data_IF_831030143693
#
_entry.id   IF_831030143693
#
_cell.length_a   1.000
_cell.length_b   1.000
_cell.length_c   1.000
_cell.angle_alpha   90.00
_cell.angle_beta   90.00
_cell.angle_gamma   90.00
#
_symmetry.space_group_name_H-M   'P 1'
#
loop_
_entity.id
_entity.type
_entity.pdbx_description
1 polymer ?
#
# COMPACT_ATOMS: atom_id res chain seq x y z
N UNK A 1 -7.08 41.39 10.85
CA UNK A 1 -5.54 40.02 10.91
C UNK A 1 -5.75 39.40 11.87
N UNK A 2 -6.40 38.12 11.36
CA UNK A 2 -6.02 36.78 12.34
C UNK A 2 -6.16 35.98 11.82
N UNK A 3 -4.34 35.12 11.65
CA UNK A 3 -4.08 34.35 11.59
C UNK A 3 -5.08 32.77 12.11
N UNK A 4 -5.52 32.10 11.41
CA UNK A 4 -5.85 31.01 11.93
C UNK A 4 -5.59 29.88 11.26
N UNK A 5 -4.37 29.62 11.99
CA UNK A 5 -3.54 28.36 11.22
C UNK A 5 -4.97 27.22 11.53
N UNK A 6 -5.42 26.72 10.60
CA UNK A 6 -6.04 25.36 10.28
C UNK A 6 -4.62 24.33 9.94
N UNK A 7 -4.85 23.76 10.75
CA UNK A 7 -4.04 22.74 11.21
C UNK A 7 -4.09 21.67 9.94
N UNK A 8 -2.89 21.42 9.06
CA UNK A 8 -2.66 20.63 8.54
C UNK A 8 -3.03 19.17 8.90
N UNK A 9 -3.60 18.76 9.56
CA UNK A 9 -4.16 17.58 10.21
C UNK A 9 -3.95 16.16 8.55
N UNK A 10 -3.19 15.30 8.41
CA UNK A 10 -3.20 14.56 7.45
C UNK A 10 -4.16 13.89 7.33
N UNK A 11 -5.53 14.35 6.71
CA UNK A 11 -6.71 13.21 5.91
C UNK A 11 -6.37 11.67 6.27
N UNK A 12 -7.05 11.67 6.84
CA UNK A 12 -6.80 9.95 7.65
C UNK A 12 -6.07 8.58 5.96
N UNK A 13 -5.63 7.47 6.46
CA UNK A 13 -5.14 6.91 5.20
C UNK A 13 -6.11 6.93 3.94
N UNK A 14 -7.35 6.59 4.18
CA UNK A 14 -8.28 6.74 3.12
C UNK A 14 -8.70 7.92 2.21
N UNK A 15 -8.05 8.96 2.97
CA UNK A 15 -7.94 10.10 2.37
C UNK A 15 -6.58 10.49 1.21
N UNK A 16 -5.54 9.64 1.96
CA UNK A 16 -4.21 9.79 1.03
C UNK A 16 -4.68 8.71 0.22
N UNK A 17 -4.84 6.85 0.20
CA UNK A 17 -5.59 6.49 -0.40
C UNK A 17 -6.15 6.84 -1.96
N UNK A 18 -6.99 7.72 -1.62
CA UNK A 18 -7.84 8.37 -2.16
C UNK A 18 -7.16 9.50 -3.30
N UNK A 19 -6.35 10.76 -3.14
CA UNK A 19 -5.39 10.72 -3.33
C UNK A 19 -4.33 10.35 -4.66
N UNK A 20 -4.08 9.16 -4.05
CA UNK A 20 -3.19 8.59 -4.77
C UNK A 20 -3.55 7.81 -6.19
N UNK A 21 -5.13 7.48 -6.15
CA UNK A 21 -5.87 6.71 -7.29
C UNK A 21 -6.09 8.09 -7.87
N UNK A 22 -6.53 8.87 -7.40
CA UNK A 22 -6.81 10.23 -8.25
C UNK A 22 -5.51 10.44 -9.06
N UNK A 23 -4.30 10.45 -8.56
CA UNK A 23 -2.93 10.83 -9.59
C UNK A 23 -2.65 9.85 -10.34
N UNK A 24 -3.23 8.64 -9.92
CA UNK A 24 -3.01 7.32 -11.14
C UNK A 24 -4.17 7.57 -11.80
N UNK A 25 -5.24 7.83 -12.10
CA UNK A 25 -6.19 8.46 -13.05
C UNK A 25 -5.44 9.41 -13.65
N UNK A 26 -4.93 10.42 -13.54
CA UNK A 26 -4.17 11.64 -14.32
C UNK A 26 -2.80 11.24 -15.11
N UNK A 27 -2.08 10.88 -14.18
CA UNK A 27 -0.98 10.08 -14.86
C UNK A 27 -1.24 9.27 -15.87
N UNK A 28 -2.43 8.27 -16.12
CA UNK A 28 -2.91 7.10 -17.25
C UNK A 28 -3.20 8.11 -18.18
N UNK A 29 -4.06 9.37 -17.66
CA UNK A 29 -4.77 10.04 -19.41
C UNK A 29 -3.65 10.86 -20.01
N UNK A 30 -2.94 11.37 -18.67
CA UNK A 30 -1.58 11.99 -19.47
C UNK A 30 -0.93 11.24 -20.69
N UNK A 31 -0.28 9.38 -20.03
CA UNK A 31 0.56 9.01 -21.21
C UNK A 31 -0.75 8.69 -22.18
N UNK A 32 -1.79 8.24 -22.14
CA UNK A 32 -2.39 8.30 -23.06
C UNK A 32 -2.63 9.48 -24.03
N UNK A 33 -2.30 10.20 -23.98
CA UNK A 33 -2.74 11.98 -24.59
C UNK A 33 -1.31 12.16 -25.22
N UNK A 34 0.06 11.46 -24.75
CA UNK A 34 1.44 12.02 -25.73
C UNK A 34 0.87 11.60 -26.79
N UNK A 35 2.01 12.89 -27.76
CA UNK A 35 2.12 12.80 -28.86
C UNK A 35 3.04 11.65 -29.53
N UNK A 36 4.17 11.54 -28.67
CA UNK A 36 5.67 10.65 -28.72
C UNK A 36 4.78 8.79 -28.14
N UNK A 37 4.69 8.21 -28.67
CA UNK A 37 3.95 6.96 -28.14
C UNK A 37 5.19 6.33 -28.04
N UNK A 38 6.77 6.15 -28.24
CA UNK A 38 7.68 5.83 -27.98
C UNK A 38 7.93 6.06 -26.08
N UNK A 39 7.64 7.37 -26.27
CA UNK A 39 7.73 7.65 -24.61
C UNK A 39 6.99 7.59 -23.73
N UNK A 40 5.68 7.25 -24.35
CA UNK A 40 4.56 7.17 -23.27
C UNK A 40 4.54 6.06 -23.27
N UNK A 41 4.97 4.96 -24.01
CA UNK A 41 5.68 3.63 -23.69
C UNK A 41 6.64 2.96 -22.52
N UNK A 42 7.72 3.98 -22.79
CA UNK A 42 8.55 4.07 -21.68
C UNK A 42 8.00 4.62 -20.16
N UNK A 43 7.26 5.81 -20.21
CA UNK A 43 6.80 6.35 -19.13
C UNK A 43 5.75 5.60 -18.35
N UNK A 44 4.78 4.80 -19.31
CA UNK A 44 4.24 3.49 -18.81
C UNK A 44 4.74 2.36 -18.37
N UNK A 45 5.49 1.87 -18.82
CA UNK A 45 6.87 0.96 -18.17
C UNK A 45 7.14 1.25 -17.13
N UNK A 46 7.82 2.30 -16.89
CA UNK A 46 8.26 2.90 -15.18
C UNK A 46 7.11 3.17 -14.28
N UNK A 47 5.85 3.27 -14.47
CA UNK A 47 4.58 3.30 -14.03
C UNK A 47 4.24 2.41 -13.30
N UNK A 48 4.62 1.25 -14.26
CA UNK A 48 4.05 -0.22 -14.08
C UNK A 48 5.07 -1.13 -12.93
N UNK A 49 6.52 -0.77 -12.91
CA UNK A 49 7.42 -0.96 -12.28
C UNK A 49 7.28 -0.64 -10.82
N UNK A 50 7.26 0.63 -10.70
CA UNK A 50 6.78 1.72 -9.32
C UNK A 50 5.59 0.79 -8.95
N UNK A 51 4.48 0.71 -9.32
CA UNK A 51 3.29 0.08 -8.91
C UNK A 51 3.81 -1.14 -8.21
N UNK A 52 4.43 -2.02 -8.89
CA UNK A 52 4.95 -3.11 -8.55
C UNK A 52 5.21 -3.37 -6.94
N UNK A 53 6.23 -2.41 -7.24
CA UNK A 53 6.98 -2.29 -6.20
C UNK A 53 6.14 -1.50 -4.70
N UNK A 54 5.76 -0.61 -4.92
CA UNK A 54 4.57 -0.20 -3.76
C UNK A 54 3.75 -1.29 -3.15
N UNK A 55 3.06 -2.36 -4.42
CA UNK A 55 2.32 -3.33 -4.06
C UNK A 55 3.12 -4.00 -3.15
N UNK A 56 4.21 -4.67 -3.27
CA UNK A 56 5.09 -5.71 -2.87
C UNK A 56 5.61 -5.01 -1.26
N UNK A 57 5.68 -3.60 -1.28
CA UNK A 57 5.88 -2.77 0.18
C UNK A 57 4.54 -2.91 0.76
N UNK A 58 3.68 -2.66 0.04
CA UNK A 58 2.31 -2.62 0.94
C UNK A 58 1.89 -4.14 1.57
N UNK A 59 2.17 -4.91 1.00
CA UNK A 59 1.94 -6.54 0.93
C UNK A 59 2.73 -6.77 2.29
N UNK A 60 3.95 -6.60 2.26
CA UNK A 60 5.63 -6.28 3.60
C UNK A 60 4.83 -6.04 4.91
N UNK A 61 3.99 -4.47 4.62
CA UNK A 61 3.52 -3.79 5.73
C UNK A 61 2.11 -4.53 6.18
N UNK A 62 1.12 -5.38 5.14
CA UNK A 62 0.36 -6.02 5.84
C UNK A 62 1.09 -7.26 6.96
N UNK A 63 2.01 -7.71 6.35
CA UNK A 63 2.92 -8.75 6.85
C UNK A 63 3.25 -8.37 8.57
N UNK A 64 4.06 -7.37 8.42
CA UNK A 64 4.59 -6.43 9.21
C UNK A 64 3.59 -6.12 10.32
N UNK A 65 2.73 -5.74 10.09
CA UNK A 65 1.08 -5.78 11.24
C UNK A 65 0.50 -6.84 11.75
N UNK A 66 0.56 -7.91 11.12
CA UNK A 66 -0.48 -9.15 10.93
C UNK A 66 0.90 -9.81 12.14
N UNK A 67 2.42 -9.67 12.07
CA UNK A 67 3.37 -10.09 12.98
C UNK A 67 3.18 -9.21 14.39
N UNK A 68 3.11 -7.86 14.04
CA UNK A 68 2.68 -6.98 15.82
C UNK A 68 1.35 -7.72 16.09
N UNK A 69 0.45 -7.76 15.90
CA UNK A 69 -0.82 -8.27 16.35
C UNK A 69 -0.56 -9.82 17.04
N UNK A 70 0.28 -10.68 16.11
CA UNK A 70 0.75 -11.80 16.75
C UNK A 70 1.24 -11.60 17.93
N UNK A 71 2.22 -11.01 17.98
CA UNK A 71 3.21 -10.79 19.51
C UNK A 71 2.43 -9.84 20.71
N UNK A 72 1.90 -8.72 19.94
CA UNK A 72 1.39 -7.96 21.04
C UNK A 72 0.33 -8.15 22.30
N UNK A 73 -0.34 -9.89 21.06
CA UNK A 73 -1.29 -10.32 21.81
C UNK A 73 -1.15 -11.87 22.45
N UNK A 74 0.43 -12.07 21.76
CA UNK A 74 0.54 -13.51 22.29
C UNK A 74 -0.38 -14.35 21.82
N UNK A 75 -0.56 -14.49 20.61
CA UNK A 75 -1.33 -15.06 19.60
C UNK A 75 -1.10 -16.73 19.32
N UNK A 76 -1.73 -17.32 19.17
CA UNK A 76 -1.19 -18.87 18.46
C UNK A 76 -1.38 -18.34 16.88
N UNK A 77 -1.31 -19.25 15.97
CA UNK A 77 -0.66 -19.23 14.41
C UNK A 77 -2.25 -19.72 14.22
N UNK A 78 -2.95 -20.39 15.05
CA UNK A 78 -4.64 -20.41 14.89
C UNK A 78 -5.57 -18.96 14.94
N UNK A 79 -5.57 -18.43 16.12
CA UNK A 79 -5.99 -17.39 16.89
C UNK A 79 -5.89 -16.46 15.65
N UNK A 80 -4.70 -16.20 15.78
CA UNK A 80 -4.36 -15.53 14.51
C UNK A 80 -4.37 -15.00 13.30
N UNK A 81 -4.93 -16.16 12.93
CA UNK A 81 -5.73 -16.51 11.49
C UNK A 81 -7.02 -16.44 11.69
N UNK A 82 -8.14 -16.73 12.57
CA UNK A 82 -8.65 -16.24 13.10
C UNK A 82 -9.43 -14.89 13.26
N UNK A 83 -8.59 -14.36 14.13
CA UNK A 83 -8.50 -12.82 14.30
C UNK A 83 -8.31 -12.26 12.65
N UNK A 84 -7.51 -12.60 11.94
CA UNK A 84 -7.33 -12.06 10.78
C UNK A 84 -9.02 -12.04 9.52
N UNK A 85 -9.74 -13.17 9.78
CA UNK A 85 -10.42 -13.79 8.78
C UNK A 85 -9.44 -14.65 7.72
N UNK A 86 -8.49 -15.05 7.88
CA UNK A 86 -7.93 -15.50 6.64
C UNK A 86 -7.66 -17.11 7.19
N UNK A 87 -6.99 -17.73 6.33
CA UNK A 87 -6.43 -19.19 6.34
C UNK A 87 -5.06 -19.62 7.18
N UNK A 88 -5.18 -20.27 8.32
CA UNK A 88 -3.64 -20.65 8.80
C UNK A 88 -2.49 -20.54 8.00
N UNK A 89 -2.42 -20.88 6.83
CA UNK A 89 -1.53 -21.33 6.32
C UNK A 89 -0.70 -19.92 5.90
N UNK A 90 -2.05 -18.96 5.41
CA UNK A 90 -1.84 -17.46 5.12
C UNK A 90 -1.42 -16.60 6.10
N UNK A 91 -2.02 -17.44 7.66
CA UNK A 91 -1.29 -16.71 8.82
C UNK A 91 0.26 -16.93 8.74
N UNK A 92 0.43 -18.06 8.66
CA UNK A 92 1.82 -18.41 8.66
C UNK A 92 2.97 -17.65 7.29
N UNK A 93 1.93 -17.41 6.25
CA UNK A 93 2.80 -16.59 5.18
C UNK A 93 3.40 -15.38 5.60
N UNK A 94 2.48 -14.70 6.09
CA UNK A 94 2.73 -13.39 6.78
C UNK A 94 3.69 -13.36 7.59
N UNK A 95 3.83 -14.36 8.86
CA UNK A 95 4.96 -14.25 9.95
C UNK A 95 5.92 -14.68 9.21
N UNK A 96 6.20 -15.52 8.06
CA UNK A 96 7.35 -15.76 7.50
C UNK A 96 8.21 -14.37 6.40
N UNK A 97 7.01 -13.47 6.27
CA UNK A 97 7.35 -12.73 4.94
C UNK A 97 7.76 -11.40 5.82
N UNK A 98 7.43 -11.52 7.48
CA UNK A 98 7.82 -10.07 7.83
C UNK A 98 9.15 -10.25 8.38
N UNK A 99 9.98 -11.85 8.68
CA UNK A 99 10.97 -11.59 9.12
C UNK A 99 11.99 -12.06 8.18
N UNK A 100 11.83 -12.58 7.47
CA UNK A 100 12.85 -11.93 5.93
C UNK A 100 13.07 -10.48 5.41
N UNK A 101 13.04 -10.09 5.75
CA UNK A 101 13.48 -8.33 5.05
C UNK A 101 13.75 -7.54 6.68
#
# INVERSE_FOLDING_TARGET
MAANDTTDQPAGPDAELSAMRRIYEDVTLTLQSMPDLQQAFIQATRLADDLRKMADDAALTRARVAAQIHDAEALSLAALATKLGISKARADQLLKAARNR
#
